data_IF_435703252146
#
_entry.id   IF_435703252146
#
_cell.length_a   1.000
_cell.length_b   1.000
_cell.length_c   1.000
_cell.angle_alpha   90.00
_cell.angle_beta   90.00
_cell.angle_gamma   90.00
#
_symmetry.space_group_name_H-M   'P 1'
#
loop_
_entity.id
_entity.type
_entity.pdbx_description
1 polymer ?
#
# COMPACT_ATOMS: atom_id res chain seq x y z
N UNK A 1 -2.92 -20.24 -5.65
CA UNK A 1 -2.07 -19.00 -5.16
C UNK A 1 -3.35 -18.35 -4.54
N UNK A 2 -2.65 -17.95 -3.41
CA UNK A 2 -4.02 -17.00 -2.46
C UNK A 2 -4.05 -15.79 -3.12
N UNK A 3 -5.14 -15.31 -2.67
CA UNK A 3 -5.52 -14.25 -2.98
C UNK A 3 -4.61 -13.29 -2.80
N UNK A 4 -3.85 -11.80 -3.16
CA UNK A 4 -3.42 -10.93 -2.15
C UNK A 4 -4.07 -9.85 -2.85
N UNK A 5 -4.21 -8.83 -1.50
CA UNK A 5 -4.85 -8.03 -1.21
C UNK A 5 -4.03 -6.49 -0.79
N UNK A 6 -4.01 -5.35 -1.99
CA UNK A 6 -3.33 -4.59 -1.17
C UNK A 6 -3.64 -3.89 0.37
N UNK A 7 -2.82 -3.67 0.63
CA UNK A 7 -3.14 -3.15 2.06
C UNK A 7 -2.14 -2.72 2.78
N UNK A 8 -2.01 -1.29 2.75
CA UNK A 8 -1.12 -0.47 3.58
C UNK A 8 -1.59 0.17 5.05
N UNK A 9 -2.57 0.19 5.40
CA UNK A 9 -3.14 0.21 6.79
C UNK A 9 -2.32 0.48 7.96
N UNK A 10 -1.49 -0.56 8.24
CA UNK A 10 -0.61 -0.95 8.95
C UNK A 10 0.74 -0.01 9.10
N UNK A 11 0.69 0.05 7.58
CA UNK A 11 2.29 1.09 7.56
C UNK A 11 1.92 2.13 7.92
N UNK A 12 0.67 2.73 7.38
CA UNK A 12 -0.17 4.25 7.57
C UNK A 12 0.04 4.31 9.33
N UNK A 13 -0.68 3.50 10.05
CA UNK A 13 -1.11 3.52 11.22
C UNK A 13 0.47 3.30 11.82
N UNK A 14 1.38 3.00 11.65
CA UNK A 14 2.63 2.87 12.61
C UNK A 14 3.87 3.96 12.15
N UNK A 15 3.19 4.84 11.30
CA UNK A 15 3.78 6.03 10.84
C UNK A 15 2.83 7.57 11.19
N UNK A 16 1.85 6.99 11.53
CA UNK A 16 0.43 8.11 12.27
C UNK A 16 0.06 8.67 10.60
N UNK A 17 0.46 8.12 9.72
CA UNK A 17 0.17 8.98 8.72
C UNK A 17 -1.46 8.48 8.01
N UNK A 18 -1.97 9.58 7.50
CA UNK A 18 -3.30 9.53 6.77
C UNK A 18 -3.28 8.77 5.60
N UNK A 19 -4.15 8.67 4.60
CA UNK A 19 -3.99 8.54 3.05
C UNK A 19 -3.08 9.74 2.14
N UNK A 20 -4.07 10.78 2.63
CA UNK A 20 -3.85 12.28 2.13
C UNK A 20 -2.42 12.27 2.26
N UNK A 21 -1.88 12.25 3.44
CA UNK A 21 -0.29 12.31 3.95
C UNK A 21 0.57 11.49 3.15
N UNK A 22 -0.03 10.00 2.65
CA UNK A 22 0.79 9.05 1.55
C UNK A 22 0.41 9.76 0.39
N UNK A 23 -0.46 10.16 0.21
CA UNK A 23 -0.71 10.63 -1.53
C UNK A 23 0.09 11.65 -1.60
N UNK A 24 0.29 12.84 -0.73
CA UNK A 24 1.34 13.91 -0.45
C UNK A 24 2.79 13.80 -0.72
N UNK A 25 2.95 12.95 -0.35
CA UNK A 25 4.19 12.34 0.31
C UNK A 25 5.17 11.45 -1.28
N UNK A 26 3.88 10.90 -1.33
CA UNK A 26 4.51 9.61 -2.75
C UNK A 26 4.27 10.59 -4.17
N UNK A 27 4.08 11.32 -3.90
CA UNK A 27 3.28 11.97 -5.48
C UNK A 27 2.13 11.42 -6.16
N UNK A 28 1.74 10.22 -5.72
CA UNK A 28 0.49 9.21 -5.76
C UNK A 28 -0.64 10.07 -5.94
N UNK A 29 -1.92 10.43 -6.80
CA UNK A 29 -3.05 10.65 -6.67
C UNK A 29 -4.02 10.19 -5.68
N UNK A 30 -4.66 11.00 -5.08
CA UNK A 30 -5.76 10.34 -3.82
C UNK A 30 -6.70 9.23 -4.27
N UNK A 31 -7.31 9.53 -5.48
CA UNK A 31 -8.03 8.80 -5.79
C UNK A 31 -7.97 7.18 -5.84
N UNK A 32 -6.11 7.23 -6.26
CA UNK A 32 -5.60 5.82 -6.74
C UNK A 32 -5.00 4.83 -5.75
N UNK A 33 -4.89 5.87 -4.85
CA UNK A 33 -4.35 5.47 -3.29
C UNK A 33 -5.72 4.70 -2.39
N UNK A 34 -6.95 5.36 -3.10
CA UNK A 34 -7.63 5.14 -2.33
C UNK A 34 -8.74 3.75 -3.33
N UNK A 35 -8.53 4.18 -4.48
CA UNK A 35 -8.95 2.87 -5.32
C UNK A 35 -8.12 1.51 -5.15
N UNK A 36 -6.89 2.14 -4.64
CA UNK A 36 -6.46 0.60 -3.87
C UNK A 36 -6.45 -0.06 -3.00
N UNK A 37 -6.40 0.69 -2.16
CA UNK A 37 -6.99 0.29 -0.17
C UNK A 37 -8.51 -0.60 -0.43
N UNK A 38 -9.42 -0.04 -1.21
CA UNK A 38 -10.40 -0.48 -1.68
C UNK A 38 -10.69 -2.11 -2.49
N UNK A 39 -9.26 -2.44 -3.06
CA UNK A 39 -9.83 -3.87 -3.58
C UNK A 39 -9.27 -3.54 -4.88
N UNK A 40 -8.36 -2.54 -5.59
CA UNK A 40 -8.99 -2.54 -7.38
C UNK A 40 -7.94 -4.01 -7.58
N UNK A 41 -8.41 -4.22 -9.06
CA UNK A 41 -7.83 -5.33 -9.71
C UNK A 41 -6.69 -5.40 -10.38
N UNK A 42 -6.39 -4.01 -10.80
CA UNK A 42 -5.54 -3.38 -11.30
C UNK A 42 -4.60 -2.07 -10.75
N UNK A 43 -3.19 -2.54 -11.16
CA UNK A 43 -2.19 -1.90 -10.04
C UNK A 43 -1.18 -1.00 -11.45
N UNK A 44 -0.47 0.00 -11.33
CA UNK A 44 0.36 0.96 -11.78
C UNK A 44 1.36 0.80 -11.17
N UNK A 45 2.86 0.16 -11.81
CA UNK A 45 3.85 -0.55 -11.37
C UNK A 45 4.62 0.79 -10.88
N UNK A 46 4.86 1.56 -11.37
CA UNK A 46 5.04 3.14 -10.69
C UNK A 46 4.69 3.63 -9.80
N UNK A 47 3.29 3.85 -9.12
CA UNK A 47 2.68 4.04 -8.43
C UNK A 47 3.42 3.36 -7.11
N UNK A 48 3.38 1.85 -7.89
CA UNK A 48 3.50 0.64 -6.18
C UNK A 48 4.85 0.83 -5.94
N UNK A 49 5.68 1.46 -6.93
CA UNK A 49 7.39 1.80 -6.69
C UNK A 49 7.18 2.78 -5.73
N UNK A 50 6.72 4.30 -6.28
CA UNK A 50 6.11 5.90 -5.68
C UNK A 50 5.68 5.30 -4.02
N UNK A 51 4.91 4.77 -3.42
CA UNK A 51 4.35 4.19 -2.51
C UNK A 51 5.36 3.37 -1.78
N UNK A 52 5.96 2.29 -1.68
CA UNK A 52 6.81 1.35 -1.62
C UNK A 52 8.11 2.32 -0.90
N UNK A 53 8.57 3.08 -1.84
CA UNK A 53 9.92 3.97 -1.26
C UNK A 53 9.66 5.45 -0.53
N UNK A 54 8.23 5.51 -0.40
CA UNK A 54 7.74 6.99 0.14
C UNK A 54 7.82 6.33 2.00
N UNK A 55 7.01 5.18 1.85
CA UNK A 55 7.52 4.37 2.83
C UNK A 55 8.93 3.95 3.42
N UNK A 56 9.63 3.71 2.49
CA UNK A 56 11.22 3.39 2.82
C UNK A 56 12.30 4.97 3.43
N UNK A 57 11.28 5.73 2.94
CA UNK A 57 12.27 6.99 3.37
C UNK A 57 11.61 7.38 4.64
N UNK A 58 10.56 6.83 5.08
CA UNK A 58 9.72 7.17 6.45
C UNK A 58 10.70 6.36 7.39
N UNK A 59 11.45 5.19 6.80
CA UNK A 59 12.26 4.37 8.02
C UNK A 59 11.31 2.50 7.85
N UNK A 60 10.36 2.34 7.34
CA UNK A 60 9.86 1.43 7.20
C UNK A 60 10.77 -0.44 6.42
N UNK A 61 10.64 -1.09 6.61
CA UNK A 61 11.92 -1.89 6.17
C UNK A 61 10.80 -2.95 5.11
N UNK A 62 10.58 -2.05 3.60
CA UNK A 62 9.88 -3.41 2.66
C UNK A 62 11.38 -3.29 1.73
N UNK A 63 10.67 -5.05 1.26
CA UNK A 63 11.67 -5.76 0.27
C UNK A 63 11.16 -4.85 -0.61
N UNK A 64 10.52 -5.57 -1.28
CA UNK A 64 9.81 -5.13 -2.78
C UNK A 64 8.24 -4.55 -2.75
N UNK A 65 7.60 -4.30 -3.78
CA UNK A 65 6.27 -3.81 -4.21
C UNK A 65 5.75 -5.10 -3.31
N UNK A 66 5.49 -6.55 -3.43
CA UNK A 66 5.32 -7.15 -3.03
C UNK A 66 4.79 -7.16 -1.44
N UNK A 67 5.52 -6.59 -0.36
CA UNK A 67 5.22 -6.34 0.79
C UNK A 67 4.07 -5.35 1.16
N UNK A 68 3.72 -4.58 0.24
CA UNK A 68 2.65 -3.61 0.00
C UNK A 68 0.88 -4.14 -0.02
N UNK A 69 1.38 -5.70 0.13
CA UNK A 69 0.16 -6.57 -0.04
C UNK A 69 0.04 -7.76 0.95
N UNK A 70 -1.28 -7.91 1.56
CA UNK A 70 -1.30 -8.94 2.35
C UNK A 70 -1.85 -9.94 1.72
N UNK A 71 -1.70 -11.28 2.20
CA UNK A 71 -2.38 -12.60 1.75
C UNK A 71 -3.71 -12.48 2.72
N UNK A 72 -4.31 -12.56 1.82
CA UNK A 72 -6.23 -13.09 2.26
C UNK A 72 -6.63 -13.86 2.46
N UNK A 73 -5.78 -14.52 4.28
CA UNK A 73 -5.87 -15.41 5.10
C UNK A 73 -7.60 -15.39 4.70
N UNK A 74 -8.24 -16.76 4.09
CA UNK A 74 -9.78 -17.67 4.46
C UNK A 74 -9.36 -17.45 6.02
N UNK A 75 -10.25 -16.87 6.21
CA UNK A 75 -11.11 -16.63 7.81
C UNK A 75 -11.57 -18.34 7.22
N UNK A 76 -10.97 -19.02 7.90
CA UNK A 76 -11.92 -20.74 8.03
C UNK A 76 -12.73 -20.78 8.35
N UNK A 77 -13.56 -20.97 8.05
CA UNK A 77 -15.28 -21.19 8.34
C UNK A 77 -15.03 -22.12 9.60
#
# INVERSE_FOLDING_TARGET
MGKRRFSIKKYLAQLGWTQATLARKSGVPPQIISKYMIGSKTYTIDYLIDIKETFQKAGLQLNGIEDLFEDEKKDGD
#
